data_IF_199038942380
#
_entry.id   IF_199038942380
#
_cell.length_a   1.000
_cell.length_b   1.000
_cell.length_c   1.000
_cell.angle_alpha   90.00
_cell.angle_beta   90.00
_cell.angle_gamma   90.00
#
_symmetry.space_group_name_H-M   'P 1'
#
loop_
_entity.id
_entity.type
_entity.pdbx_description
1 polymer ?
#
# COMPACT_ATOMS: atom_id res chain seq x y z
N UNK A 1 -21.67 36.48 -0.18
CA UNK A 1 -20.49 35.89 0.09
C UNK A 1 -20.07 34.73 -0.78
N UNK A 2 -19.04 34.33 -1.46
CA UNK A 2 -19.08 33.04 -2.04
C UNK A 2 -18.78 32.02 -1.09
N UNK A 3 -19.34 30.71 -1.79
CA UNK A 3 -19.78 29.81 -0.71
C UNK A 3 -17.93 28.63 -0.69
N UNK A 4 -17.04 29.18 -1.36
CA UNK A 4 -15.76 29.00 -1.08
C UNK A 4 -14.61 29.91 -1.63
N UNK A 5 -13.73 29.80 -1.13
CA UNK A 5 -12.75 31.03 -1.73
C UNK A 5 -12.35 30.49 -2.80
N UNK A 6 -11.96 31.66 -4.38
CA UNK A 6 -11.25 31.52 -5.44
C UNK A 6 -10.40 30.90 -5.73
N UNK A 7 -10.40 29.52 -6.51
CA UNK A 7 -9.14 29.22 -6.75
C UNK A 7 -9.10 28.78 -8.33
N UNK A 8 -8.17 28.76 -9.27
CA UNK A 8 -8.41 28.55 -10.73
C UNK A 8 -8.13 27.10 -10.72
N UNK A 9 -8.65 26.42 -11.97
CA UNK A 9 -8.35 24.83 -12.34
C UNK A 9 -6.94 24.79 -12.94
N UNK A 10 -6.02 25.98 -13.18
CA UNK A 10 -4.70 25.58 -13.42
C UNK A 10 -3.86 25.22 -12.11
N UNK A 11 -4.21 26.13 -10.88
CA UNK A 11 -3.72 25.94 -9.87
C UNK A 11 -3.90 24.47 -8.79
N UNK A 12 -5.16 24.12 -9.08
CA UNK A 12 -5.03 22.53 -8.78
C UNK A 12 -4.46 22.10 -9.18
N UNK A 13 -4.26 21.69 -10.81
CA UNK A 13 -3.57 21.18 -11.75
C UNK A 13 -1.98 21.15 -11.16
N UNK A 14 -1.03 22.33 -10.88
CA UNK A 14 0.06 22.23 -10.75
C UNK A 14 -0.14 21.69 -9.08
N UNK A 15 -0.95 22.20 -8.40
CA UNK A 15 -0.44 21.52 -7.01
C UNK A 15 -0.30 19.67 -7.30
N UNK A 16 -1.10 19.35 -7.88
CA UNK A 16 -1.45 17.78 -7.97
C UNK A 16 -0.12 17.18 -8.52
N UNK A 17 0.12 17.85 -9.81
CA UNK A 17 1.39 17.47 -10.51
C UNK A 17 2.46 17.80 -9.93
N UNK A 18 2.91 18.60 -9.10
CA UNK A 18 4.45 19.03 -8.59
C UNK A 18 4.45 18.16 -7.56
N UNK A 19 3.19 18.05 -6.40
CA UNK A 19 3.18 16.98 -4.87
C UNK A 19 3.72 15.90 -5.88
N UNK A 20 2.97 14.87 -6.99
CA UNK A 20 3.12 13.56 -7.09
C UNK A 20 4.47 13.79 -7.23
N UNK A 21 5.00 14.36 -8.36
CA UNK A 21 6.39 14.58 -9.35
C UNK A 21 7.40 14.68 -7.67
N UNK A 22 6.89 15.55 -6.93
CA UNK A 22 8.33 15.67 -6.15
C UNK A 22 8.07 14.42 -5.56
N UNK A 23 7.38 13.78 -4.94
CA UNK A 23 7.30 12.38 -4.08
C UNK A 23 7.61 11.45 -5.17
N UNK A 24 7.50 11.21 -5.75
CA UNK A 24 7.84 10.62 -6.92
C UNK A 24 9.28 10.08 -7.62
N UNK A 25 10.21 11.28 -7.68
CA UNK A 25 11.23 11.61 -7.86
C UNK A 25 12.07 11.20 -6.33
N UNK A 26 11.71 11.77 -5.16
CA UNK A 26 12.18 11.51 -3.68
C UNK A 26 11.81 9.84 -3.65
N UNK A 27 10.81 9.30 -4.02
CA UNK A 27 10.95 7.68 -4.06
C UNK A 27 11.10 6.79 -4.84
N UNK A 28 12.17 7.45 -6.08
CA UNK A 28 12.99 6.43 -6.97
C UNK A 28 13.83 5.64 -6.42
N UNK A 29 14.30 6.42 -4.80
CA UNK A 29 15.37 5.39 -4.09
C UNK A 29 14.42 5.94 -2.93
N UNK A 30 14.62 4.38 -2.45
CA UNK A 30 13.77 4.07 -0.85
C UNK A 30 14.65 3.19 0.13
N UNK A 31 14.58 3.10 1.26
CA UNK A 31 15.26 1.63 1.83
C UNK A 31 14.34 0.76 1.71
N UNK A 32 13.13 0.57 1.61
CA UNK A 32 11.95 -0.61 1.68
C UNK A 32 11.16 -0.41 0.88
N UNK A 33 11.00 -1.29 -0.64
CA UNK A 33 9.89 -1.14 -1.47
C UNK A 33 8.76 -2.48 -0.80
N UNK A 34 7.69 -1.98 -0.88
CA UNK A 34 6.75 -3.12 -0.18
C UNK A 34 5.82 -3.30 -1.48
N UNK A 35 5.81 -4.18 -2.25
CA UNK A 35 4.60 -4.86 -2.94
C UNK A 35 3.35 -5.35 -2.30
N UNK A 36 2.37 -4.62 -2.95
CA UNK A 36 0.72 -5.19 -2.33
C UNK A 36 0.52 -3.82 -0.92
N UNK A 37 -0.34 -3.16 -0.81
CA UNK A 37 -1.03 -2.39 0.10
C UNK A 37 -2.27 -3.44 0.77
N UNK A 38 -2.31 -4.80 0.99
CA UNK A 38 -3.11 -5.51 1.77
C UNK A 38 -2.50 -5.52 3.22
N UNK A 39 -3.26 -5.95 3.88
CA UNK A 39 -3.15 -6.49 5.49
C UNK A 39 -1.39 -6.21 6.32
N UNK A 40 -1.40 -6.84 5.77
CA UNK A 40 0.36 -7.64 5.78
C UNK A 40 1.46 -6.79 5.00
N UNK A 41 1.59 -6.10 4.01
CA UNK A 41 2.33 -5.20 3.48
C UNK A 41 1.68 -3.63 3.97
N UNK A 42 0.67 -3.78 5.04
CA UNK A 42 0.34 -2.09 5.56
C UNK A 42 1.23 -2.19 7.02
N UNK A 43 0.72 -3.47 7.48
CA UNK A 43 1.69 -4.02 9.00
C UNK A 43 2.89 -3.49 8.87
N UNK A 44 3.38 -4.32 7.59
CA UNK A 44 5.07 -4.27 7.60
C UNK A 44 5.65 -3.13 7.55
N UNK A 45 4.88 -1.73 6.94
CA UNK A 45 5.17 -0.68 6.07
C UNK A 45 5.29 0.25 7.48
N UNK A 46 4.01 -0.05 8.22
CA UNK A 46 3.68 0.86 9.55
C UNK A 46 4.83 0.13 10.41
N UNK A 47 5.28 -0.91 11.11
CA UNK A 47 6.28 -1.06 11.69
C UNK A 47 7.66 -0.89 11.30
N UNK A 48 8.10 -0.14 9.96
CA UNK A 48 9.49 -0.49 9.26
C UNK A 48 9.65 1.15 9.27
N UNK A 49 8.36 1.74 8.99
CA UNK A 49 8.46 3.37 9.31
C UNK A 49 8.39 3.86 10.15
N UNK A 50 7.97 3.19 11.10
CA UNK A 50 8.01 3.67 13.07
C UNK A 50 10.17 3.61 12.98
N UNK A 51 10.41 3.07 12.49
CA UNK A 51 12.28 3.26 12.85
C UNK A 51 12.78 4.07 12.30
N UNK A 52 11.81 4.91 11.61
CA UNK A 52 12.75 5.73 10.00
C UNK A 52 13.33 5.75 8.93
N UNK A 53 12.66 4.19 8.74
CA UNK A 53 13.22 3.64 7.42
C UNK A 53 12.06 4.58 6.19
N UNK A 54 12.71 4.87 4.85
CA UNK A 54 12.04 5.58 4.21
C UNK A 54 11.27 4.28 3.19
N UNK A 55 10.34 3.95 3.55
CA UNK A 55 8.82 2.70 3.25
C UNK A 55 8.22 3.24 2.00
N UNK A 56 8.06 3.04 1.12
CA UNK A 56 6.86 2.92 -0.10
C UNK A 56 6.30 1.24 -0.31
N UNK A 57 5.16 1.17 -0.54
CA UNK A 57 3.99 0.64 -0.98
C UNK A 57 3.61 0.73 -2.18
N UNK A 58 3.68 0.12 -3.31
CA UNK A 58 2.95 -0.40 -5.01
C UNK A 58 2.21 -1.12 -4.58
N UNK A 59 0.92 -0.52 -4.99
CA UNK A 59 -0.39 -1.25 -5.11
C UNK A 59 -1.03 -0.89 -6.11
N UNK A 60 -1.02 -2.43 -6.90
CA UNK A 60 -2.16 -2.40 -8.35
C UNK A 60 -3.84 -1.41 -8.46
N UNK A 61 -4.34 -1.75 -7.69
CA UNK A 61 -5.67 -1.03 -6.78
C UNK A 61 -5.30 0.20 -6.71
N UNK A 62 -6.63 1.10 -7.07
CA UNK A 62 -7.27 2.40 -6.42
C UNK A 62 -7.38 2.46 -4.92
N UNK A 63 -7.41 1.61 -4.10
CA UNK A 63 -7.41 1.36 -2.53
C UNK A 63 -6.59 0.60 -2.37
N UNK A 64 -6.48 1.03 -0.66
CA UNK A 64 -5.38 0.38 -0.23
C UNK A 64 -6.51 -0.96 0.64
N UNK A 65 -5.53 -2.05 1.35
CA UNK A 65 -6.34 -2.62 2.15
C UNK A 65 -6.51 -4.38 1.15
N UNK A 66 -6.13 -4.61 0.38
CA UNK A 66 -6.38 -5.99 -0.50
C UNK A 66 -8.05 -6.33 0.00
N UNK A 67 -7.86 -7.12 0.33
CA UNK A 67 -8.48 -8.15 0.85
C UNK A 67 -9.49 -8.08 2.38
N UNK A 68 -8.61 -7.11 2.65
CA UNK A 68 -8.94 -6.64 4.39
C UNK A 68 -10.57 -6.00 4.51
N UNK A 69 -10.67 -5.32 3.79
CA UNK A 69 -12.33 -4.68 3.80
C UNK A 69 -13.30 -5.68 4.31
N UNK A 70 -13.23 -6.75 3.57
CA UNK A 70 -14.24 -8.01 3.98
C UNK A 70 -13.86 -9.31 4.41
N UNK A 71 -14.51 -10.08 5.33
CA UNK A 71 -14.11 -11.00 6.01
C UNK A 71 -14.85 -12.37 5.38
N UNK A 72 -14.77 -13.65 5.56
CA UNK A 72 -15.45 -14.64 5.15
C UNK A 72 -17.01 -14.76 4.51
N UNK A 73 -16.73 -15.23 3.13
CA UNK A 73 -18.10 -15.08 2.06
C UNK A 73 -18.89 -13.52 2.22
N UNK A 74 -18.51 -12.55 1.76
CA UNK A 74 -19.17 -11.47 1.70
C UNK A 74 -19.57 -10.69 3.12
N UNK A 75 -18.97 -11.11 4.26
CA UNK A 75 -19.51 -11.11 5.82
C UNK A 75 -18.58 -10.07 6.24
N UNK A 76 -19.07 -9.12 6.52
CA UNK A 76 -17.78 -7.73 7.04
C UNK A 76 -16.90 -8.47 7.97
N UNK A 77 -17.21 -9.00 8.85
CA UNK A 77 -16.86 -9.52 10.43
C UNK A 77 -15.66 -10.34 9.49
N UNK A 78 -14.53 -10.18 10.46
CA UNK A 78 -13.01 -11.00 10.42
C UNK A 78 -12.47 -11.45 11.99
N UNK A 79 -12.00 -12.33 12.35
CA UNK A 79 -11.37 -13.31 13.15
C UNK A 79 -9.76 -12.83 13.47
N UNK A 80 -9.79 -12.97 14.95
CA UNK A 80 -8.32 -13.47 14.85
C UNK A 80 -8.08 -14.54 16.29
N UNK A 81 -7.31 -14.57 16.38
CA UNK A 81 -6.55 -15.85 17.21
C UNK A 81 -5.92 -14.83 18.00
N UNK A 82 -5.91 -15.32 19.50
CA UNK A 82 -4.68 -14.89 20.30
C UNK A 82 -3.41 -15.35 20.12
N UNK A 83 -2.73 -13.90 20.00
CA UNK A 83 -2.85 -12.95 21.14
C UNK A 83 -2.73 -12.02 19.79
N UNK A 84 -3.37 -12.57 18.74
CA UNK A 84 -3.14 -11.45 17.71
C UNK A 84 -4.00 -10.12 17.66
N UNK A 85 -5.10 -10.37 18.72
CA UNK A 85 -6.17 -8.74 18.83
C UNK A 85 -5.12 -7.78 19.20
N UNK A 86 -3.94 -7.99 20.16
CA UNK A 86 -3.26 -6.59 20.53
C UNK A 86 -3.07 -5.57 19.63
N UNK A 87 -3.09 -6.35 18.40
CA UNK A 87 -2.71 -5.73 16.94
C UNK A 87 -4.31 -4.32 17.04
N UNK A 88 -5.00 -4.86 17.30
CA UNK A 88 -6.11 -4.10 17.47
C UNK A 88 -6.50 -3.09 18.52
N UNK A 89 -5.58 -3.54 19.68
CA UNK A 89 -5.66 -2.63 20.79
C UNK A 89 -4.22 -1.40 19.98
N UNK A 90 -3.47 -1.57 19.81
CA UNK A 90 -2.61 -0.41 18.98
C UNK A 90 -3.23 0.30 18.00
N UNK A 91 -4.44 -0.12 17.03
CA UNK A 91 -4.94 0.26 16.62
C UNK A 91 -5.92 0.98 16.78
N UNK A 92 -6.43 1.00 17.98
CA UNK A 92 -7.75 1.40 18.68
C UNK A 92 -9.11 0.98 17.84
N UNK A 93 -9.33 -0.21 17.74
CA UNK A 93 -10.12 -1.10 16.46
C UNK A 93 -10.71 -1.49 18.17
N UNK A 94 -12.17 -1.83 18.03
CA UNK A 94 -13.08 -2.52 18.77
C UNK A 94 -13.27 -3.81 18.74
N UNK A 95 -13.13 -4.83 19.15
CA UNK A 95 -13.55 -6.04 18.94
C UNK A 95 -14.27 -7.01 20.25
N UNK A 96 -15.05 -8.14 20.07
CA UNK A 96 -15.87 -8.91 20.68
C UNK A 96 -14.77 -10.23 21.16
N UNK A 97 -15.28 -10.89 22.09
CA UNK A 97 -14.49 -12.59 22.51
C UNK A 97 -15.66 -13.18 21.78
N UNK A 98 -15.66 -13.87 20.99
CA UNK A 98 -15.98 -14.82 20.05
C UNK A 98 -15.68 -16.21 20.82
N UNK A 99 -14.87 -16.52 21.19
CA UNK A 99 -14.46 -18.21 21.91
C UNK A 99 -13.42 -18.00 23.03
N UNK A 100 -12.90 -18.82 23.86
CA UNK A 100 -11.74 -18.72 24.17
C UNK A 100 -10.56 -18.90 22.98
N UNK A 101 -9.70 -17.54 23.17
CA UNK A 101 -9.04 -17.53 22.21
C UNK A 101 -8.98 -17.08 20.91
N UNK A 102 -10.14 -16.79 21.08
CA UNK A 102 -11.01 -16.17 19.20
C UNK A 102 -12.00 -15.14 19.28
N UNK A 103 -11.26 -14.21 18.65
CA UNK A 103 -11.97 -12.41 18.79
C UNK A 103 -12.81 -12.24 17.32
N UNK A 104 -13.48 -11.29 17.65
CA UNK A 104 -14.17 -10.98 16.41
C UNK A 104 -14.00 -9.39 16.12
N UNK A 105 -13.95 -8.49 14.91
CA UNK A 105 -14.31 -7.27 14.28
C UNK A 105 -15.02 -6.75 13.61
N UNK A 106 -14.76 -5.79 12.87
CA UNK A 106 -15.48 -5.21 11.74
C UNK A 106 -14.23 -4.99 10.81
N UNK A 107 -14.27 -5.61 10.00
CA UNK A 107 -13.28 -5.44 9.07
C UNK A 107 -13.04 -4.37 8.03
N UNK A 108 -14.36 -3.18 7.64
CA UNK A 108 -13.84 -1.97 7.29
C UNK A 108 -13.13 -1.35 8.22
N UNK A 109 -13.72 -1.09 9.56
CA UNK A 109 -12.96 -0.43 10.78
C UNK A 109 -11.76 -0.99 11.03
N UNK A 110 -11.14 -1.87 11.15
CA UNK A 110 -9.56 -2.32 11.45
C UNK A 110 -9.03 -1.85 9.92
N UNK A 111 -9.77 -2.19 8.46
CA UNK A 111 -8.61 -1.83 7.62
C UNK A 111 -8.56 -0.66 7.43
N UNK A 112 -9.73 0.34 7.40
CA UNK A 112 -9.69 1.76 7.68
C UNK A 112 -8.76 2.83 8.71
N UNK A 113 -8.24 1.79 9.90
CA UNK A 113 -7.41 2.46 10.83
C UNK A 113 -5.84 1.85 10.76
N UNK A 114 -5.83 0.31 10.34
CA UNK A 114 -4.47 0.22 9.51
C UNK A 114 -4.27 0.85 8.67
N UNK A 115 -4.70 1.26 7.48
CA UNK A 115 -4.18 2.62 6.39
C UNK A 115 -3.81 3.72 7.18
N UNK A 116 -4.80 4.39 7.81
CA UNK A 116 -4.31 5.69 8.34
C UNK A 116 -3.42 5.26 9.36
N UNK A 117 -2.83 4.67 10.12
CA UNK A 117 -2.20 4.01 11.21
C UNK A 117 -0.39 4.10 10.37
N UNK A 118 -0.33 3.39 8.85
CA UNK A 118 0.68 3.44 8.30
C UNK A 118 0.98 4.64 7.52
N UNK A 119 -0.34 5.86 6.87
CA UNK A 119 -0.17 6.83 6.99
C UNK A 119 1.04 7.99 8.03
N UNK A 120 0.15 7.96 8.83
CA UNK A 120 0.73 8.08 10.24
C UNK A 120 2.04 7.93 10.55
N UNK A 121 2.29 6.72 10.21
CA UNK A 121 3.82 5.78 10.80
C UNK A 121 5.18 7.07 9.16
N UNK A 122 4.26 7.33 8.36
CA UNK A 122 5.16 7.92 7.48
C UNK A 122 5.24 7.56 5.93
N UNK A 123 4.72 5.86 5.34
CA UNK A 123 4.33 5.16 4.56
C UNK A 123 3.91 6.39 3.61
N UNK A 124 4.72 6.01 2.70
CA UNK A 124 4.25 6.73 1.29
C UNK A 124 3.47 5.25 0.51
N UNK A 125 2.56 5.98 -0.44
CA UNK A 125 2.17 4.85 -1.39
C UNK A 125 1.67 5.14 -3.03
N UNK A 126 2.14 4.36 -3.90
CA UNK A 126 1.99 4.68 -5.34
C UNK A 126 1.33 4.04 -5.57
N UNK A 127 -0.54 4.26 -5.50
CA UNK A 127 -1.64 3.57 -6.01
C UNK A 127 -1.82 3.19 -7.90
N UNK A 128 -2.52 2.21 -7.89
CA UNK A 128 -2.54 2.20 -9.49
C UNK A 128 -1.56 1.64 -10.03
N UNK A 129 0.06 1.19 -9.54
CA UNK A 129 1.06 0.47 -9.71
C UNK A 129 1.40 -0.55 -9.76
N UNK A 130 1.57 -1.48 -10.70
CA UNK A 130 1.79 -2.55 -11.24
C UNK A 130 3.01 -2.98 -11.18
N UNK A 131 3.92 -3.81 -10.17
CA UNK A 131 5.03 -4.81 -10.34
C UNK A 131 5.24 -5.58 -11.47
N UNK A 132 6.01 -5.23 -12.13
CA UNK A 132 6.20 -6.02 -13.62
C UNK A 132 7.06 -6.81 -13.12
N UNK A 133 8.65 -6.28 -12.82
CA UNK A 133 10.11 -6.96 -12.68
C UNK A 133 10.36 -6.73 -11.36
N UNK A 134 11.75 -7.49 -11.33
CA UNK A 134 12.59 -7.17 -9.99
C UNK A 134 14.11 -6.26 -10.24
N UNK A 135 15.07 -5.74 -10.27
CA UNK A 135 15.98 -4.97 -10.45
C UNK A 135 17.19 -6.21 -9.41
N UNK A 136 18.26 -6.27 -10.36
CA UNK A 136 18.93 -7.50 -10.14
C UNK A 136 20.65 -6.30 -10.01
N UNK A 137 20.92 -7.32 -8.83
CA UNK A 137 23.01 -6.71 -8.90
C UNK A 137 23.52 -7.94 -9.20
N UNK A 138 24.81 -7.66 -9.20
CA UNK A 138 25.54 -9.11 -8.89
C UNK A 138 25.33 -9.60 -7.82
N UNK A 139 25.41 -10.89 -8.09
CA UNK A 139 25.53 -12.09 -6.99
C UNK A 139 23.74 -12.18 -6.64
N UNK A 140 23.07 -12.31 -7.89
CA UNK A 140 21.57 -12.24 -7.60
C UNK A 140 21.07 -11.60 -7.15
N UNK A 141 21.13 -10.59 -6.19
CA UNK A 141 20.27 -9.45 -5.49
C UNK A 141 19.29 -8.94 -5.70
N UNK A 142 18.36 -8.67 -5.23
CA UNK A 142 17.27 -7.99 -5.70
C UNK A 142 17.74 -6.46 -4.75
N UNK A 143 17.24 -5.86 -5.92
CA UNK A 143 17.80 -4.09 -5.60
C UNK A 143 16.35 -3.49 -6.03
N UNK A 144 15.62 -3.41 -5.98
CA UNK A 144 14.57 -2.77 -6.43
C UNK A 144 13.25 -3.57 -7.47
N UNK A 145 12.52 -2.96 -7.44
CA UNK A 145 11.42 -2.80 -8.50
C UNK A 145 10.91 -2.28 -9.97
N UNK A 146 11.10 -3.02 -10.84
CA UNK A 146 10.02 -2.37 -11.87
C UNK A 146 8.55 -2.18 -12.10
N UNK A 147 8.42 -0.85 -12.03
CA UNK A 147 6.82 -0.57 -11.91
C UNK A 147 6.12 0.48 -13.37
N UNK A 148 4.96 0.09 -13.56
CA UNK A 148 4.02 0.53 -14.44
C UNK A 148 2.78 1.08 -13.94
N UNK A 149 2.00 1.77 -14.80
CA UNK A 149 0.74 1.90 -14.32
C UNK A 149 -0.20 0.62 -14.48
N UNK A 150 -0.96 0.41 -13.60
CA UNK A 150 -1.91 -1.06 -13.47
C UNK A 150 -2.86 -0.92 -14.61
N UNK A 151 -3.22 0.48 -15.11
CA UNK A 151 -4.72 0.12 -16.19
C UNK A 151 -3.26 -0.31 -17.62
N UNK A 152 -2.52 -0.49 -17.58
CA UNK A 152 -1.75 -0.95 -19.00
C UNK A 152 -2.07 -2.52 -19.04
N UNK A 153 -2.30 -3.32 -18.12
CA UNK A 153 -2.91 -4.55 -17.84
C UNK A 153 -4.37 -5.26 -18.72
N UNK A 154 -4.70 -3.90 -18.69
CA UNK A 154 -6.16 -4.28 -19.70
C UNK A 154 -6.20 -3.17 -21.03
N UNK A 155 -5.20 -2.80 -21.44
CA UNK A 155 -4.63 -2.28 -22.77
C UNK A 155 -4.57 -3.50 -23.65
N UNK A 156 -5.05 -3.07 -24.69
CA UNK A 156 -5.25 -3.42 -25.71
C UNK A 156 -3.35 -3.36 -26.70
N UNK A 157 -2.94 -4.72 -26.87
CA UNK A 157 -1.18 -4.69 -27.11
C UNK A 157 -0.24 -4.12 -27.86
N UNK A 158 -1.24 -3.50 -28.69
CA UNK A 158 -0.52 -2.59 -29.81
C UNK A 158 -0.49 -1.12 -28.93
N UNK A 159 -0.65 -1.09 -27.85
CA UNK A 159 -0.67 0.59 -27.24
C UNK A 159 -0.17 0.32 -25.37
N UNK A 160 0.00 -1.60 -24.68
CA UNK A 160 0.56 -1.87 -23.90
C UNK A 160 2.01 -1.90 -23.65
N UNK A 161 2.56 -1.83 -25.19
CA UNK A 161 3.95 -2.22 -25.10
C UNK A 161 4.55 -0.77 -24.85
N UNK A 162 4.79 -0.16 -23.44
CA UNK A 162 5.40 0.84 -22.61
C UNK A 162 6.72 0.18 -22.02
N UNK A 163 7.65 0.84 -22.01
CA UNK A 163 8.65 0.46 -21.07
C UNK A 163 7.87 0.83 -19.60
N UNK A 164 8.44 0.22 -18.65
CA UNK A 164 8.05 0.52 -16.89
C UNK A 164 9.46 1.39 -16.71
N UNK A 165 9.16 1.65 -15.27
CA UNK A 165 10.23 2.46 -14.85
C UNK A 165 10.93 1.78 -13.54
N UNK A 166 12.26 1.64 -13.19
CA UNK A 166 12.67 1.17 -12.00
C UNK A 166 12.84 2.08 -10.65
N UNK A 167 12.37 1.27 -9.77
CA UNK A 167 12.48 2.19 -8.15
C UNK A 167 13.77 0.87 -7.17
N UNK A 168 14.52 1.94 -7.02
CA UNK A 168 15.69 1.34 -6.17
C UNK A 168 15.32 1.12 -5.00
N UNK A 169 15.83 -0.20 -4.55
CA UNK A 169 15.53 -0.28 -2.62
C UNK A 169 16.42 -1.20 -2.23
N UNK A 170 17.12 -1.00 -1.12
CA UNK A 170 17.84 -2.15 -0.31
C UNK A 170 17.19 -3.23 0.18
N UNK A 171 15.96 -3.21 0.47
CA UNK A 171 15.55 -4.37 0.58
C UNK A 171 13.70 -4.47 -0.22
N UNK A 172 13.71 -5.41 -0.77
CA UNK A 172 11.99 -5.54 -1.43
C UNK A 172 11.20 -6.54 -0.62
N UNK A 173 10.08 -6.47 -0.12
CA UNK A 173 8.76 -7.34 0.25
C UNK A 173 7.80 -7.30 -0.57
N UNK A 174 7.85 -8.75 -0.69
CA UNK A 174 6.36 -9.18 -1.78
C UNK A 174 5.21 -9.44 -0.47
N UNK A 175 4.24 -8.73 -0.46
CA UNK A 175 3.00 -8.76 0.56
C UNK A 175 1.32 -8.91 -0.68
N UNK A 176 1.92 -9.19 -1.83
CA UNK A 176 0.71 -9.68 -3.02
C UNK A 176 -0.06 -10.75 -2.10
N UNK A 177 0.11 -11.80 -1.32
CA UNK A 177 -0.79 -12.40 -1.36
C UNK A 177 -0.58 -13.55 -1.88
N UNK A 178 -1.91 -14.30 -2.15
CA UNK A 178 -1.50 -15.92 -2.67
C UNK A 178 -0.53 -15.95 -3.74
N UNK A 179 -0.90 -14.81 -4.45
CA UNK A 179 -0.17 -14.69 -6.15
C UNK A 179 1.51 -14.63 -5.73
N UNK A 180 2.47 -14.45 -4.49
CA UNK A 180 3.71 -14.42 -4.62
C UNK A 180 4.01 -13.87 -5.86
N UNK A 181 4.35 -12.38 -6.00
CA UNK A 181 4.52 -11.82 -7.49
C UNK A 181 6.14 -11.47 -7.55
N UNK A 182 7.00 -11.55 -6.73
CA UNK A 182 7.85 -11.00 -6.60
C UNK A 182 9.58 -12.29 -6.56
#
# INVERSE_FOLDING_TARGET
MPLFHPVRESDVTRAIVSSFLHQFEEYAESDVVIVGGGPSGLIAGKELAKTGLKVVVVERNNYLGGGFWIGGYFMNKFTLREPAQDVLDELGVPYEKASAGLYVADAPHACARLIAAACDAGVKFFSLTLLEDVILHEGNRVAGVVVNWSPIAHLPKEVSALDPVPLESRVVIDATGHDAVV
#
